data_IF_617458942160
#
_entry.id   IF_617458942160
#
_cell.length_a   1.000
_cell.length_b   1.000
_cell.length_c   1.000
_cell.angle_alpha   90.00
_cell.angle_beta   90.00
_cell.angle_gamma   90.00
#
_symmetry.space_group_name_H-M   'P 1'
#
loop_
_entity.id
_entity.type
_entity.pdbx_description
1 polymer ?
#
# COMPACT_ATOMS: atom_id res chain seq x y z
N UNK A 1 20.68 7.94 6.01
CA UNK A 1 19.16 8.38 5.23
C UNK A 1 18.83 7.09 4.94
N UNK A 2 16.52 6.72 5.51
CA UNK A 2 16.28 5.54 5.48
C UNK A 2 16.64 5.38 3.59
N UNK A 3 16.47 3.84 3.09
CA UNK A 3 16.34 4.06 1.64
C UNK A 3 14.65 3.88 1.46
N UNK A 4 14.25 2.90 1.91
CA UNK A 4 12.49 2.68 2.65
C UNK A 4 12.19 2.88 4.15
N UNK A 5 11.25 3.22 3.56
CA UNK A 5 10.08 4.11 4.57
C UNK A 5 8.78 3.75 4.81
N UNK A 6 8.13 2.75 6.02
CA UNK A 6 6.79 1.97 5.91
C UNK A 6 6.10 2.60 6.78
N UNK A 7 5.08 3.49 6.56
CA UNK A 7 3.98 4.13 7.30
C UNK A 7 2.51 3.65 7.49
N UNK A 8 2.05 3.46 8.65
CA UNK A 8 0.58 2.94 8.79
C UNK A 8 0.18 4.56 9.71
N UNK A 9 -0.62 4.71 8.74
CA UNK A 9 -1.25 6.20 8.77
C UNK A 9 -2.38 5.99 9.98
N UNK A 10 -2.40 5.62 11.11
CA UNK A 10 -3.42 5.36 12.23
C UNK A 10 -3.62 6.94 12.61
N UNK A 11 -5.27 7.29 13.36
CA UNK A 11 -5.17 8.26 14.20
C UNK A 11 -6.42 9.20 13.43
N UNK A 12 -6.41 9.51 12.37
CA UNK A 12 -7.28 10.25 11.43
C UNK A 12 -8.25 10.58 12.05
N UNK A 13 -9.43 9.51 12.06
CA UNK A 13 -10.57 9.66 12.52
C UNK A 13 -10.43 9.97 14.62
N UNK A 14 -10.01 9.71 15.04
CA UNK A 14 -9.68 9.81 16.85
C UNK A 14 -9.38 12.01 16.60
N UNK A 15 -8.40 12.20 15.57
CA UNK A 15 -8.11 13.27 15.16
C UNK A 15 -9.45 14.54 14.92
N UNK A 16 -10.35 13.66 13.91
CA UNK A 16 -11.62 14.61 13.80
C UNK A 16 -12.44 14.51 14.61
N UNK A 17 -12.68 13.28 15.58
CA UNK A 17 -13.35 13.17 16.28
C UNK A 17 -13.07 14.53 17.92
N UNK A 18 -11.96 14.28 17.87
CA UNK A 18 -11.40 15.16 19.07
C UNK A 18 -11.72 16.77 18.70
N UNK A 19 -11.94 17.02 17.89
CA UNK A 19 -12.04 18.50 16.97
C UNK A 19 -13.75 18.84 16.44
N UNK A 20 -14.47 17.93 17.12
CA UNK A 20 -16.21 18.07 16.56
C UNK A 20 -16.25 16.92 15.40
N UNK A 21 -15.41 17.05 14.58
CA UNK A 21 -15.77 16.90 12.99
C UNK A 21 -16.07 15.41 12.64
N UNK A 22 -16.53 15.02 11.68
CA UNK A 22 -16.69 13.82 11.10
C UNK A 22 -15.87 13.37 10.63
N UNK A 23 -15.64 11.71 11.20
CA UNK A 23 -14.23 10.54 10.97
C UNK A 23 -13.82 10.87 9.55
N UNK A 24 -14.10 11.15 8.57
CA UNK A 24 -14.05 11.67 6.96
C UNK A 24 -13.32 12.69 7.19
N UNK A 25 -13.66 14.42 7.81
CA UNK A 25 -12.46 14.94 7.77
C UNK A 25 -10.98 14.81 7.93
N UNK A 26 -11.08 13.59 9.05
CA UNK A 26 -9.82 13.34 9.60
C UNK A 26 -8.63 12.35 8.37
N UNK A 27 -9.38 11.75 7.53
CA UNK A 27 -9.43 11.04 6.15
C UNK A 27 -8.63 11.98 5.38
N UNK A 28 -9.12 12.71 5.07
CA UNK A 28 -9.13 13.97 4.25
C UNK A 28 -7.93 15.06 5.02
N UNK A 29 -7.88 15.09 5.86
CA UNK A 29 -6.33 16.04 6.46
C UNK A 29 -5.11 15.35 6.36
N UNK A 30 -5.53 13.72 6.64
CA UNK A 30 -4.93 12.58 6.48
C UNK A 30 -4.00 12.41 4.98
N UNK A 31 -4.67 12.46 4.38
CA UNK A 31 -4.34 12.59 2.70
C UNK A 31 -3.92 13.96 2.02
N UNK A 32 -4.00 14.85 3.27
CA UNK A 32 -3.18 16.20 2.60
C UNK A 32 -1.56 16.11 3.41
N UNK A 33 -1.40 15.07 4.48
CA UNK A 33 -0.24 14.87 5.09
C UNK A 33 0.74 13.88 4.54
N UNK A 34 0.20 12.82 3.63
CA UNK A 34 0.73 12.22 2.66
C UNK A 34 1.57 12.91 1.62
N UNK A 35 1.15 14.03 1.04
CA UNK A 35 1.75 14.99 0.12
C UNK A 35 2.89 15.40 0.66
N UNK A 36 2.90 16.00 2.11
CA UNK A 36 4.20 16.70 2.99
C UNK A 36 5.12 15.68 3.03
N UNK A 37 4.64 14.28 3.48
CA UNK A 37 5.52 12.70 3.44
C UNK A 37 6.17 12.57 2.29
N UNK A 38 5.44 12.67 0.84
CA UNK A 38 5.90 12.50 -0.08
C UNK A 38 7.13 13.00 -0.67
N UNK A 39 6.81 14.67 -0.37
CA UNK A 39 7.96 15.49 -0.89
C UNK A 39 9.15 15.34 -0.25
N UNK A 40 8.95 15.49 1.35
CA UNK A 40 9.89 15.59 2.29
C UNK A 40 10.81 13.64 2.02
N UNK A 41 10.16 12.64 1.66
CA UNK A 41 10.91 11.48 1.00
C UNK A 41 11.42 12.33 -0.41
N UNK A 42 11.32 13.19 -1.19
CA UNK A 42 12.08 13.15 -2.19
C UNK A 42 13.25 13.94 -2.18
N UNK A 43 12.73 14.87 -1.37
CA UNK A 43 14.25 15.96 -1.13
C UNK A 43 15.26 15.24 0.04
N UNK A 44 14.72 14.47 0.45
CA UNK A 44 15.99 13.42 1.42
C UNK A 44 16.20 12.15 0.64
N UNK A 45 16.03 11.82 -0.55
CA UNK A 45 16.53 11.17 -1.68
C UNK A 45 16.16 9.52 -1.15
N UNK A 46 14.59 9.52 -0.32
CA UNK A 46 14.16 8.14 -0.07
C UNK A 46 13.45 7.39 -1.18
N UNK A 47 14.38 6.34 -1.68
CA UNK A 47 13.38 5.75 -3.26
C UNK A 47 12.64 4.88 -3.18
N UNK A 48 12.13 4.03 -1.80
CA UNK A 48 10.74 3.86 -1.20
C UNK A 48 10.39 4.07 -0.67
N UNK A 49 8.75 4.64 -0.71
CA UNK A 49 7.44 4.75 0.29
C UNK A 49 6.29 3.71 0.84
N UNK A 50 6.84 3.04 1.19
CA UNK A 50 5.04 2.21 1.70
C UNK A 50 4.06 2.54 2.35
N UNK A 51 2.77 3.18 2.14
CA UNK A 51 1.48 3.51 2.69
C UNK A 51 0.37 2.20 2.87
N UNK A 52 0.48 2.20 4.49
CA UNK A 52 -0.64 1.73 5.06
C UNK A 52 -2.34 2.25 4.34
N UNK A 53 -2.86 2.49 3.67
CA UNK A 53 -3.79 3.01 3.52
C UNK A 53 -5.20 2.57 3.79
N UNK A 54 -5.52 1.34 3.39
CA UNK A 54 -6.73 0.58 3.29
C UNK A 54 -6.38 -1.30 3.92
N UNK A 55 -6.56 -1.72 5.10
CA UNK A 55 -6.51 -2.80 5.42
C UNK A 55 -7.27 -3.51 5.40
N UNK A 56 -7.04 -5.07 5.20
CA UNK A 56 -8.20 -6.16 4.83
C UNK A 56 -9.26 -6.05 5.70
N UNK A 57 -9.11 -5.85 6.79
CA UNK A 57 -9.94 -5.64 8.20
C UNK A 57 -10.70 -4.09 8.30
N UNK A 58 -10.60 -3.44 7.34
CA UNK A 58 -11.19 -2.47 7.31
C UNK A 58 -12.61 -2.50 6.47
N UNK A 59 -12.51 -3.41 6.09
CA UNK A 59 -14.00 -3.82 5.46
C UNK A 59 -14.85 -4.12 6.53
N UNK A 60 -14.57 -4.49 7.94
CA UNK A 60 -15.68 -4.27 8.49
C UNK A 60 -16.19 -3.39 9.49
N UNK A 61 -15.65 -2.25 9.09
CA UNK A 61 -16.09 -0.52 8.97
C UNK A 61 -17.61 -0.59 8.63
N UNK A 62 -18.41 0.87 9.20
CA UNK A 62 -19.60 0.66 8.65
C UNK A 62 -19.73 1.28 7.13
N UNK A 63 -20.12 0.50 6.48
CA UNK A 63 -20.54 0.55 4.95
C UNK A 63 -20.42 2.17 4.23
N UNK A 64 -20.84 3.16 5.31
CA UNK A 64 -20.66 4.64 4.50
C UNK A 64 -19.52 4.74 4.82
N UNK A 65 -18.97 4.29 5.65
CA UNK A 65 -17.31 4.54 6.18
C UNK A 65 -16.12 3.86 5.21
N UNK A 66 -16.84 3.20 4.92
CA UNK A 66 -16.13 2.28 3.65
C UNK A 66 -16.26 2.95 1.99
N UNK A 67 -17.68 3.22 1.79
CA UNK A 67 -18.08 3.98 0.55
C UNK A 67 -17.67 5.09 0.75
N UNK A 68 -17.19 5.75 1.12
CA UNK A 68 -16.36 7.05 1.40
C UNK A 68 -14.90 7.01 1.42
N UNK A 69 -14.06 6.24 2.21
CA UNK A 69 -12.99 6.10 1.58
C UNK A 69 -12.45 5.61 0.14
N UNK A 70 -13.08 4.83 -0.01
CA UNK A 70 -13.61 4.35 -1.97
C UNK A 70 -13.45 5.66 -2.77
N UNK A 71 -14.41 6.35 -2.36
CA UNK A 71 -14.14 7.54 -3.35
C UNK A 71 -13.21 8.96 -3.14
N UNK A 72 -12.70 8.48 -1.88
CA UNK A 72 -11.09 9.70 -1.32
C UNK A 72 -10.08 8.84 -2.37
N UNK A 73 -10.09 7.47 -2.12
CA UNK A 73 -9.17 6.75 -2.93
C UNK A 73 -9.12 6.94 -4.48
N UNK A 74 -10.17 7.14 -5.26
CA UNK A 74 -10.48 7.36 -6.59
C UNK A 74 -10.42 8.54 -6.87
N UNK A 75 -10.69 9.86 -6.09
CA UNK A 75 -10.19 11.00 -5.92
C UNK A 75 -8.61 11.55 -5.66
N UNK A 76 -8.25 10.48 -5.21
CA UNK A 76 -7.06 11.09 -4.51
C UNK A 76 -5.75 10.72 -5.93
N UNK A 77 -5.70 9.54 -6.82
CA UNK A 77 -5.66 8.87 -7.76
C UNK A 77 -5.91 9.44 -8.66
N UNK A 78 -6.97 10.01 -9.12
CA UNK A 78 -7.42 11.03 -10.39
C UNK A 78 -6.39 12.41 -10.22
N UNK A 79 -6.06 13.28 -8.76
CA UNK A 79 -5.37 14.16 -8.69
C UNK A 79 -4.53 14.21 -8.69
N UNK A 80 -3.44 13.07 -8.09
CA UNK A 80 -2.47 12.74 -7.87
C UNK A 80 -1.23 12.12 -8.67
N UNK A 81 -1.87 11.38 -9.53
CA UNK A 81 -1.24 10.46 -10.59
C UNK A 81 -0.40 11.72 -11.63
N UNK A 82 -0.89 12.80 -12.03
CA UNK A 82 -0.25 13.52 -13.12
C UNK A 82 0.63 14.15 -12.36
N UNK A 83 0.74 14.81 -10.77
CA UNK A 83 2.03 15.20 -10.10
C UNK A 83 3.02 13.92 -9.96
N UNK A 84 2.36 13.06 -10.02
CA UNK A 84 3.33 11.85 -9.26
C UNK A 84 4.00 11.56 -10.72
N UNK A 85 3.77 11.60 -11.93
CA UNK A 85 4.76 11.76 -13.08
C UNK A 85 5.47 12.33 -13.30
N UNK A 86 4.76 14.11 -13.02
CA UNK A 86 6.21 15.02 -13.40
C UNK A 86 7.34 15.22 -12.52
N UNK A 87 6.83 14.63 -11.03
CA UNK A 87 7.97 14.65 -10.36
C UNK A 87 8.65 13.57 -10.40
N UNK A 88 8.69 12.44 -10.87
CA UNK A 88 9.14 11.05 -11.80
C UNK A 88 9.15 10.11 -10.65
N UNK A 89 7.63 10.30 -9.81
CA UNK A 89 7.17 9.23 -8.65
C UNK A 89 6.87 7.97 -9.75
N UNK A 90 6.77 6.87 -9.22
CA UNK A 90 6.28 5.63 -9.34
C UNK A 90 5.57 5.02 -8.78
N UNK A 91 4.50 5.27 -8.62
CA UNK A 91 2.96 4.87 -8.05
C UNK A 91 2.85 3.07 -8.08
N UNK A 92 2.63 2.52 -7.45
CA UNK A 92 2.17 0.98 -6.59
C UNK A 92 1.64 0.84 -6.15
N UNK A 93 0.22 -0.09 -6.22
CA UNK A 93 -0.75 -0.36 -5.69
C UNK A 93 -0.81 -1.81 -5.36
N UNK A 94 -0.75 -2.42 -4.05
CA UNK A 94 -0.90 -3.86 -3.71
C UNK A 94 -1.74 -4.12 -2.53
N UNK A 95 -1.96 -5.48 -2.96
CA UNK A 95 -3.18 -6.00 -2.21
C UNK A 95 -4.48 -6.73 -3.06
N UNK A 96 -5.22 -7.03 -2.37
CA UNK A 96 -6.33 -7.77 -2.99
C UNK A 96 -7.49 -6.62 -3.92
N UNK A 97 -6.69 -6.75 -4.72
CA UNK A 97 -7.70 -5.55 -5.75
C UNK A 97 -8.91 -6.25 -6.51
N UNK A 98 -9.51 -7.31 -6.21
CA UNK A 98 -10.42 -8.10 -6.80
C UNK A 98 -11.15 -7.92 -6.38
N UNK A 99 -11.66 -7.18 -5.40
CA UNK A 99 -12.71 -7.06 -4.35
C UNK A 99 -13.50 -5.56 -4.46
N UNK A 100 -12.42 -4.53 -5.39
CA UNK A 100 -12.60 -3.76 -5.79
C UNK A 100 -13.64 -3.53 -7.08
N UNK A 101 -14.34 -2.29 -7.53
CA UNK A 101 -14.97 -2.40 -8.76
C UNK A 101 -14.21 -2.28 -9.99
N UNK A 102 -14.67 -2.86 -11.53
CA UNK A 102 -13.94 -2.51 -12.35
C UNK A 102 -13.47 -1.04 -12.74
N UNK A 103 -14.37 0.20 -12.47
CA UNK A 103 -13.89 1.38 -12.32
C UNK A 103 -12.48 1.43 -11.74
N UNK A 104 -12.44 1.14 -10.28
CA UNK A 104 -11.04 1.80 -9.42
C UNK A 104 -10.45 0.54 -9.94
N UNK A 105 -10.59 -0.58 -10.42
CA UNK A 105 -9.49 -1.55 -10.56
C UNK A 105 -8.48 -0.90 -11.91
N UNK A 106 -9.59 -0.53 -13.18
CA UNK A 106 -9.00 -0.02 -14.37
C UNK A 106 -7.98 1.97 -14.04
N UNK A 107 -8.72 2.24 -13.18
CA UNK A 107 -7.76 3.70 -12.42
C UNK A 107 -6.56 3.11 -11.90
N UNK A 108 -7.00 1.92 -11.06
CA UNK A 108 -5.35 2.05 -10.40
C UNK A 108 -4.34 1.66 -11.64
N UNK A 109 -4.84 0.93 -12.75
CA UNK A 109 -3.66 -0.04 -14.02
C UNK A 109 -3.43 0.84 -14.65
N UNK A 110 -4.08 2.11 -14.94
CA UNK A 110 -3.69 3.47 -15.29
C UNK A 110 -2.65 3.96 -14.90
N UNK A 111 -2.89 4.58 -13.33
CA UNK A 111 -2.08 5.37 -12.82
C UNK A 111 -0.62 4.41 -12.77
N UNK A 112 -0.52 3.39 -12.59
CA UNK A 112 0.72 2.32 -12.42
C UNK A 112 1.29 2.77 -13.73
N UNK A 113 0.35 2.44 -14.87
CA UNK A 113 1.14 2.15 -16.54
C UNK A 113 1.86 3.57 -16.57
N UNK A 114 0.97 4.56 -16.33
CA UNK A 114 1.43 6.15 -16.59
C UNK A 114 2.75 6.23 -15.92
N UNK A 115 2.96 6.11 -14.90
CA UNK A 115 4.20 6.08 -13.81
C UNK A 115 5.50 4.78 -13.56
N UNK A 116 4.82 3.83 -14.07
CA UNK A 116 5.91 2.48 -14.74
C UNK A 116 7.24 3.25 -14.82
N UNK A 117 7.62 4.32 -15.84
CA UNK A 117 9.07 4.47 -16.40
C UNK A 117 9.85 5.36 -15.15
N UNK A 118 9.03 6.17 -14.44
CA UNK A 118 9.43 6.81 -13.16
C UNK A 118 10.39 5.95 -12.36
N UNK A 119 11.37 7.27 -11.68
CA UNK A 119 12.67 6.54 -10.63
C UNK A 119 13.28 6.81 -9.96
N UNK A 120 13.05 8.01 -9.64
CA UNK A 120 13.36 9.02 -8.12
C UNK A 120 12.48 8.51 -6.88
N UNK A 121 11.31 8.16 -6.74
CA UNK A 121 10.72 7.54 -5.64
C UNK A 121 9.90 6.43 -6.26
N UNK A 122 9.54 5.31 -5.49
CA UNK A 122 8.41 4.01 -5.73
C UNK A 122 7.65 4.61 -4.69
N UNK A 123 6.21 5.09 -5.21
CA UNK A 123 5.21 5.27 -3.65
C UNK A 123 3.94 3.83 -3.81
N UNK A 124 4.56 3.21 -2.72
CA UNK A 124 3.36 1.86 -2.66
C UNK A 124 1.97 2.32 -1.58
N UNK A 125 0.84 1.93 -2.54
CA UNK A 125 -0.01 2.44 -1.55
C UNK A 125 -0.28 0.59 -1.39
N UNK A 126 -1.11 0.40 0.37
CA UNK A 126 -1.37 -0.76 0.38
C UNK A 126 -2.71 -0.93 0.48
N UNK A 127 -3.26 -1.60 -0.25
CA UNK A 127 -4.63 -0.95 -0.07
C UNK A 127 -5.91 -2.54 -0.71
N UNK A 128 -6.76 -2.76 0.45
CA UNK A 128 -7.24 -3.80 0.91
C UNK A 128 -5.77 -5.00 1.19
N UNK A 129 -5.15 -4.84 1.80
CA UNK A 129 -3.37 -5.54 2.04
C UNK A 129 -3.37 -6.03 3.54
N UNK A 130 -3.08 -7.16 3.46
CA UNK A 130 -2.60 -7.72 4.55
C UNK A 130 -1.42 -8.90 4.65
N UNK A 131 -0.41 -8.58 6.15
CA UNK A 131 0.81 -8.98 5.77
C UNK A 131 0.40 -10.98 5.13
N UNK A 132 -0.69 -11.78 6.20
CA UNK A 132 -0.91 -12.69 6.10
C UNK A 132 -1.62 -12.87 4.54
N UNK A 133 -2.36 -12.13 4.40
CA UNK A 133 -2.76 -12.51 2.83
C UNK A 133 -1.89 -12.28 1.64
N UNK A 134 -0.58 -11.36 2.02
CA UNK A 134 0.72 -11.22 1.13
C UNK A 134 1.12 -12.49 1.08
N UNK A 135 1.57 -13.43 2.45
CA UNK A 135 2.41 -14.62 2.38
C UNK A 135 1.31 -15.94 2.00
N UNK A 136 0.58 -15.79 2.12
CA UNK A 136 -0.74 -16.90 1.57
C UNK A 136 -1.11 -16.55 -0.18
N UNK A 137 -0.86 -15.29 -0.49
CA UNK A 137 -0.85 -15.44 -2.16
C UNK A 137 0.33 -15.75 -3.11
N UNK A 138 1.84 -15.21 -1.93
CA UNK A 138 2.51 -15.56 -2.60
C UNK A 138 2.74 -17.21 -2.41
N UNK A 139 2.50 -18.20 -1.15
CA UNK A 139 2.82 -19.62 -1.51
C UNK A 139 1.55 -20.03 -2.42
N UNK A 140 0.45 -19.40 -2.89
CA UNK A 140 -0.22 -19.89 -4.44
C UNK A 140 0.60 -19.86 -5.48
N UNK A 141 1.04 -18.17 -5.30
CA UNK A 141 1.64 -18.10 -6.66
C UNK A 141 2.55 -18.76 -7.47
N UNK A 142 3.54 -19.32 -5.86
CA UNK A 142 4.83 -19.96 -5.92
C UNK A 142 4.76 -21.52 -6.34
N UNK A 143 3.54 -22.23 -5.71
CA UNK A 143 2.93 -23.72 -6.09
C UNK A 143 2.49 -23.53 -7.60
N UNK A 144 1.44 -22.55 -7.89
CA UNK A 144 1.48 -23.10 -8.96
C UNK A 144 2.51 -22.69 -10.56
N UNK A 145 3.28 -21.77 -9.88
CA UNK A 145 4.52 -21.94 -10.92
C UNK A 145 5.42 -23.19 -10.74
N UNK A 146 5.53 -23.59 -9.58
CA UNK A 146 5.84 -24.95 -9.60
C UNK A 146 5.55 -26.19 -10.07
N UNK A 147 4.24 -26.15 -10.00
CA UNK A 147 3.42 -27.12 -10.87
C UNK A 147 3.50 -27.21 -12.08
N UNK A 148 3.64 -25.88 -12.64
CA UNK A 148 3.60 -25.65 -14.06
C UNK A 148 5.17 -26.03 -14.66
N UNK A 149 6.28 -25.56 -13.89
CA UNK A 149 8.01 -26.44 -14.21
C UNK A 149 7.53 -27.61 -13.77
N UNK A 150 6.92 -28.30 -13.54
CA UNK A 150 6.87 -30.30 -13.08
C UNK A 150 7.84 -30.42 -11.79
N UNK A 151 7.53 -29.54 -11.05
CA UNK A 151 8.09 -30.21 -9.71
C UNK A 151 7.63 -31.15 -9.10
N UNK A 152 8.00 -32.07 -8.28
CA UNK A 152 7.46 -33.21 -7.52
C UNK A 152 6.46 -31.94 -6.00
N UNK A 153 4.72 -32.66 -6.39
CA UNK A 153 3.98 -32.61 -5.35
C UNK A 153 5.18 -32.66 -3.50
N UNK A 154 4.47 -31.85 -2.98
CA UNK A 154 5.11 -32.23 -1.77
C UNK A 154 6.35 -31.59 -1.43
N UNK A 155 7.06 -30.97 -1.68
CA UNK A 155 8.30 -30.41 -1.79
C UNK A 155 8.66 -29.50 -1.26
N UNK A 156 9.76 -29.52 -0.25
CA UNK A 156 9.74 -28.53 0.71
C UNK A 156 10.27 -27.25 -0.05
N UNK A 157 9.78 -25.87 0.37
CA UNK A 157 10.34 -24.56 -0.32
C UNK A 157 10.95 -23.42 0.99
N UNK A 158 12.07 -23.15 0.49
CA UNK A 158 12.64 -22.06 1.26
C UNK A 158 12.50 -20.52 1.06
N UNK A 159 12.73 -19.87 2.05
CA UNK A 159 12.58 -18.52 2.06
C UNK A 159 12.51 -17.50 0.92
N UNK A 160 13.87 -18.33 0.25
CA UNK A 160 14.34 -17.10 -0.95
C UNK A 160 13.62 -17.27 -2.32
N UNK A 161 13.01 -18.59 -2.07
CA UNK A 161 11.97 -19.15 -3.25
C UNK A 161 10.49 -18.63 -2.99
N UNK A 162 9.99 -18.09 -1.85
CA UNK A 162 9.10 -17.59 -1.77
C UNK A 162 9.08 -16.13 -1.67
N UNK A 163 10.59 -15.04 -1.13
CA UNK A 163 10.53 -13.71 -1.29
C UNK A 163 9.89 -13.32 -2.84
N UNK A 164 10.59 -13.51 -4.02
CA UNK A 164 10.01 -12.86 -5.35
C UNK A 164 8.48 -13.17 -5.87
N UNK A 165 7.73 -13.97 -4.75
CA UNK A 165 6.19 -14.06 -5.08
C UNK A 165 5.25 -12.93 -4.20
N UNK A 166 6.13 -11.91 -3.24
CA UNK A 166 5.67 -10.98 -2.16
C UNK A 166 5.27 -10.17 -2.97
N UNK A 167 3.92 -9.30 -2.62
CA UNK A 167 3.45 -8.65 -3.25
C UNK A 167 4.50 -7.30 -3.57
N UNK A 168 5.29 -6.79 -2.91
CA UNK A 168 6.50 -5.83 -2.62
C UNK A 168 8.17 -6.61 -2.82
N UNK A 169 8.03 -7.30 -4.27
CA UNK A 169 9.24 -8.15 -4.13
C UNK A 169 10.15 -6.85 -5.03
N UNK A 170 9.67 -6.61 -5.34
CA UNK A 170 10.62 -5.43 -6.16
C UNK A 170 11.55 -4.14 -5.30
N UNK A 171 11.36 -3.95 -4.25
CA UNK A 171 11.47 -3.28 -2.88
C UNK A 171 12.26 -3.82 -1.80
N UNK A 172 13.37 -2.77 -1.62
CA UNK A 172 14.07 -3.99 -0.10
C UNK A 172 13.22 -3.43 0.70
N UNK A 173 13.75 -4.85 2.22
CA UNK A 173 13.33 -4.45 3.04
C UNK A 173 13.43 -2.71 3.95
N UNK A 174 11.96 -2.36 4.72
CA UNK A 174 11.67 -1.15 5.57
C UNK A 174 13.20 -0.61 6.30
N UNK A 175 13.79 -0.04 5.93
CA UNK A 175 14.84 0.35 7.29
C UNK A 175 14.26 1.39 7.95
N UNK A 176 12.87 2.17 7.91
CA UNK A 176 12.51 2.94 9.06
C UNK A 176 10.65 2.50 9.24
N UNK A 177 10.42 2.04 9.84
CA UNK A 177 8.76 1.77 9.93
C UNK A 177 8.17 2.75 11.41
N UNK A 178 6.67 3.50 10.59
CA UNK A 178 6.41 4.73 11.20
C UNK A 178 4.78 4.21 11.92
N UNK A 179 4.57 4.41 12.71
CA UNK A 179 3.34 4.28 13.09
C UNK A 179 2.60 5.71 13.68
N UNK A 180 1.26 6.64 12.75
CA UNK A 180 0.78 7.19 13.52
C UNK A 180 -0.03 7.17 14.56
N UNK A 181 -0.28 8.12 15.71
CA UNK A 181 -1.94 7.66 16.68
C UNK A 181 -1.73 7.04 18.09
N UNK A 182 -0.15 6.84 18.44
CA UNK A 182 -0.12 6.15 19.10
C UNK A 182 0.13 5.14 19.25
N UNK A 183 -0.22 4.38 18.79
CA UNK A 183 -0.12 2.72 18.85
C UNK A 183 1.21 1.96 18.69
N UNK A 184 1.44 0.94 19.39
CA UNK A 184 2.54 0.33 18.97
C UNK A 184 2.46 -1.15 18.64
N UNK A 185 1.89 -0.95 17.64
CA UNK A 185 1.52 -2.85 16.52
C UNK A 185 1.52 -2.67 15.23
N UNK A 186 2.27 -4.12 15.13
CA UNK A 186 2.29 -3.89 13.23
C UNK A 186 0.92 -4.15 12.48
N UNK A 187 -0.57 -4.45 13.32
CA UNK A 187 -1.56 -4.65 13.00
C UNK A 187 -1.82 -5.37 11.00
N UNK A 188 -0.98 -6.15 11.55
CA UNK A 188 -0.78 -6.98 10.06
C UNK A 188 -0.47 -6.51 9.00
N UNK A 189 0.44 -5.69 9.17
CA UNK A 189 0.77 -4.93 8.11
C UNK A 189 1.60 -5.61 7.24
N UNK A 190 3.44 -5.20 7.29
CA UNK A 190 4.39 -5.80 6.65
C UNK A 190 4.77 -7.31 7.46
N UNK A 191 4.88 -8.10 7.06
CA UNK A 191 5.21 -9.06 8.37
C UNK A 191 6.65 -9.93 7.83
N UNK A 192 6.26 -10.28 6.47
CA UNK A 192 7.57 -11.08 5.66
C UNK A 192 9.04 -9.95 5.23
N UNK A 193 8.34 -8.20 4.96
CA UNK A 193 9.15 -7.31 4.63
C UNK A 193 9.80 -7.09 5.76
#
# INVERSE_FOLDING_TARGET
>A
MPRHVAIIMDGNGRWATKRFLPRVAGHVKGADAVRGVVETCLERGVEYLTLFAFSSENWRRPEEEVSMLMRLFVTMLEREVVKMHANDIRLKVVGDLSRFNEQLQALIANAERKTARNTRLTVTICANYGGRWDIMQAVNKMTVEAAANGQPAGQAYTEEQLAPHLAMAYAPEPDLFIRTGGEQRISNFLLWQ
#
